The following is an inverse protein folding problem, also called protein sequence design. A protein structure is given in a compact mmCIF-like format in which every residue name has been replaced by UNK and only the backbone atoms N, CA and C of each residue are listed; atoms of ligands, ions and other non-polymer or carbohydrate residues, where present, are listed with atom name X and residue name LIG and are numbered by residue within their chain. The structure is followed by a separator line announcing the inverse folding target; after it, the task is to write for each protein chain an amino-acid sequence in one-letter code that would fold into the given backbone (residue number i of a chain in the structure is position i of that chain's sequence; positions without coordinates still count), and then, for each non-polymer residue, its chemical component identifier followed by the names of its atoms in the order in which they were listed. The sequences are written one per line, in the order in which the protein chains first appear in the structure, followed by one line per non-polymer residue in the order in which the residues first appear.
data_IF_390570467683
#
_entry.id   IF_390570467683
#
_cell.length_a   1.000
_cell.length_b   1.000
_cell.length_c   1.000
_cell.angle_alpha   90.00
_cell.angle_beta   90.00
_cell.angle_gamma   90.00
#
_symmetry.space_group_name_H-M   'P 1'
#
loop_
_entity.id
_entity.type
_entity.pdbx_description
1 polymer ?
#
# COMPACT_ATOMS: atom_id res chain seq x y z
N UNK A 1 -3.64 -6.88 26.58
CA UNK A 1 -3.68 -6.22 24.94
C UNK A 1 -4.09 -7.22 23.73
N UNK A 2 -3.05 -7.91 23.85
CA UNK A 2 -3.39 -8.70 22.53
C UNK A 2 -4.80 -9.93 22.79
N UNK A 3 -4.92 -10.26 24.01
CA UNK A 3 -6.08 -11.13 24.23
C UNK A 3 -7.55 -9.96 23.96
N UNK A 4 -7.30 -8.32 24.40
CA UNK A 4 -7.95 -7.61 24.27
C UNK A 4 -8.47 -6.89 22.39
N UNK A 5 -7.12 -7.01 21.57
CA UNK A 5 -7.29 -7.11 20.13
C UNK A 5 -8.12 -8.40 19.78
N UNK A 6 -7.81 -9.45 20.05
CA UNK A 6 -8.26 -10.43 19.31
C UNK A 6 -9.86 -10.45 19.69
N UNK A 7 -10.72 -10.18 20.92
CA UNK A 7 -11.80 -9.45 21.53
C UNK A 7 -11.96 -8.70 20.62
N UNK A 8 -11.47 -7.78 20.41
CA UNK A 8 -12.47 -6.70 19.70
C UNK A 8 -12.05 -6.70 17.86
N UNK A 9 -11.71 -7.77 17.40
CA UNK A 9 -11.50 -8.13 15.83
C UNK A 9 -12.52 -9.24 15.85
N UNK A 10 -13.07 -9.91 17.13
CA UNK A 10 -13.62 -11.40 17.05
C UNK A 10 -15.07 -10.41 17.08
N UNK A 11 -15.37 -8.86 18.11
CA UNK A 11 -16.94 -8.70 17.73
C UNK A 11 -16.94 -8.07 17.04
N UNK A 12 -16.14 -7.48 16.10
CA UNK A 12 -16.77 -6.39 15.21
C UNK A 12 -16.13 -7.61 13.29
N UNK A 13 -15.97 -8.82 13.26
CA UNK A 13 -16.04 -9.55 12.15
C UNK A 13 -16.37 -11.05 12.51
N UNK A 14 -16.23 -11.35 13.44
CA UNK A 14 -16.72 -12.56 14.09
C UNK A 14 -15.35 -13.57 13.83
N UNK A 15 -15.67 -15.15 14.35
CA UNK A 15 -14.46 -16.13 14.35
C UNK A 15 -14.25 -15.92 12.45
N UNK A 16 -14.64 -15.01 11.81
CA UNK A 16 -14.26 -15.05 10.41
C UNK A 16 -12.49 -14.64 10.69
N UNK A 17 -12.02 -13.52 11.17
CA UNK A 17 -11.12 -13.30 11.24
C UNK A 17 -9.78 -14.32 11.57
N UNK A 18 -10.06 -15.01 12.11
CA UNK A 18 -9.46 -16.45 12.29
C UNK A 18 -8.63 -17.39 11.14
N UNK A 19 -9.69 -17.20 9.95
CA UNK A 19 -9.06 -17.73 8.91
C UNK A 19 -8.23 -17.04 8.10
N UNK A 20 -7.89 -15.56 8.16
CA UNK A 20 -7.25 -14.61 8.19
C UNK A 20 -5.14 -15.34 7.00
N UNK A 21 -5.04 -15.44 8.93
CA UNK A 21 -3.89 -16.62 8.48
C UNK A 21 -3.99 -17.58 7.34
N UNK A 22 -4.82 -18.48 7.56
CA UNK A 22 -4.96 -19.86 6.96
C UNK A 22 -5.03 -19.52 5.42
N UNK A 23 -5.81 -18.02 4.93
CA UNK A 23 -5.80 -18.01 3.75
C UNK A 23 -4.24 -17.57 3.19
N UNK A 24 -3.70 -16.93 3.72
CA UNK A 24 -2.44 -15.95 3.62
C UNK A 24 -1.36 -17.27 3.63
N UNK A 25 -1.75 -18.39 4.24
CA UNK A 25 -0.60 -19.41 4.06
C UNK A 25 -0.78 -20.02 2.88
N UNK A 26 -1.90 -20.05 2.76
CA UNK A 26 -2.36 -20.92 1.04
C UNK A 26 -1.91 -20.00 0.19
N UNK A 27 -2.32 -18.71 -0.15
CA UNK A 27 -1.91 -18.39 -1.37
C UNK A 27 -0.13 -17.95 -0.88
N UNK A 28 0.52 -17.67 -0.19
CA UNK A 28 1.66 -17.69 -0.12
C UNK A 28 2.30 -19.33 -0.79
N UNK A 29 1.76 -20.44 -0.25
CA UNK A 29 2.33 -21.52 -0.37
C UNK A 29 2.06 -21.51 -2.39
N UNK A 30 0.39 -21.43 -2.65
CA UNK A 30 0.18 -21.63 -4.01
C UNK A 30 1.28 -20.81 -4.98
N UNK A 31 1.42 -19.69 -4.08
CA UNK A 31 2.60 -18.32 -5.18
C UNK A 31 3.97 -18.83 -5.64
N UNK A 32 4.39 -19.63 -4.33
CA UNK A 32 5.71 -19.71 -4.58
C UNK A 32 5.70 -21.91 -4.91
N UNK A 33 4.66 -22.44 -4.94
CA UNK A 33 4.48 -23.58 -5.82
C UNK A 33 3.76 -22.82 -7.45
N UNK A 34 3.80 -21.64 -7.75
CA UNK A 34 3.75 -21.89 -9.44
C UNK A 34 5.17 -20.75 -9.62
N UNK A 35 5.69 -20.40 -8.91
CA UNK A 35 7.04 -19.74 -9.33
C UNK A 35 7.91 -20.46 -9.61
N UNK A 36 8.02 -21.78 -8.57
CA UNK A 36 8.87 -23.21 -8.71
C UNK A 36 8.10 -23.75 -10.06
N UNK A 37 7.17 -24.09 -10.67
CA UNK A 37 6.92 -24.67 -11.46
C UNK A 37 7.32 -23.85 -12.51
N UNK A 38 7.09 -22.51 -12.77
CA UNK A 38 7.55 -21.74 -13.79
C UNK A 38 9.32 -21.45 -13.90
N UNK A 39 9.83 -22.50 -12.93
CA UNK A 39 11.29 -22.74 -13.00
C UNK A 39 12.33 -21.76 -12.11
N UNK A 40 11.53 -21.25 -10.96
CA UNK A 40 11.98 -20.19 -10.41
C UNK A 40 12.41 -20.79 -9.32
N UNK A 41 14.01 -20.80 -8.98
CA UNK A 41 14.65 -21.55 -7.89
C UNK A 41 14.16 -21.02 -6.40
N UNK A 42 13.88 -21.58 -5.33
CA UNK A 42 13.69 -21.36 -3.50
C UNK A 42 14.25 -20.31 -3.17
N UNK A 43 15.80 -20.14 -3.84
CA UNK A 43 16.14 -18.82 -3.00
C UNK A 43 16.05 -17.41 -3.92
N UNK A 44 15.58 -17.07 -5.23
CA UNK A 44 15.11 -16.31 -5.60
C UNK A 44 13.76 -15.76 -5.04
N UNK A 45 12.77 -17.04 -4.80
CA UNK A 45 11.68 -16.74 -4.22
C UNK A 45 11.59 -16.27 -2.84
N UNK A 46 12.50 -16.67 -1.55
CA UNK A 46 13.34 -16.17 -1.36
C UNK A 46 13.49 -14.79 -0.77
N UNK A 47 14.23 -14.10 -1.91
CA UNK A 47 15.19 -12.79 -2.22
C UNK A 47 13.57 -12.02 -2.96
N UNK A 48 12.63 -12.55 -3.62
CA UNK A 48 11.64 -11.48 -3.69
C UNK A 48 10.53 -11.70 -2.28
N UNK A 49 10.30 -12.46 -1.58
CA UNK A 49 9.50 -12.47 -0.69
C UNK A 49 10.52 -10.86 0.49
N UNK A 50 11.56 -10.74 0.46
CA UNK A 50 12.26 -9.81 1.56
C UNK A 50 12.04 -8.81 0.56
N UNK A 51 12.65 -8.59 -0.49
CA UNK A 51 11.99 -7.03 -0.98
C UNK A 51 10.72 -6.97 -1.11
N UNK A 52 9.51 -7.41 -1.68
CA UNK A 52 8.21 -7.86 -1.45
C UNK A 52 7.76 -7.00 0.11
N UNK A 53 8.84 -7.84 1.24
CA UNK A 53 8.21 -7.46 2.51
C UNK A 53 8.71 -6.23 2.84
N UNK A 54 9.66 -5.49 2.21
CA UNK A 54 10.09 -4.51 3.26
C UNK A 54 9.52 -3.70 2.22
N UNK A 55 9.23 -3.27 0.68
CA UNK A 55 8.45 -2.44 0.55
C UNK A 55 6.75 -2.59 1.07
N UNK A 56 6.36 -3.49 1.37
CA UNK A 56 5.26 -3.71 2.08
C UNK A 56 5.43 -2.40 4.07
N UNK A 57 6.63 -2.85 4.51
CA UNK A 57 7.28 -2.06 5.38
C UNK A 57 6.87 -0.77 5.44
N UNK A 58 7.39 -0.14 3.67
CA UNK A 58 7.29 0.92 4.16
C UNK A 58 5.96 1.50 3.80
N UNK A 59 5.67 0.92 3.31
CA UNK A 59 3.83 1.25 2.88
C UNK A 59 3.26 1.44 4.27
N UNK A 60 3.71 -0.04 5.03
CA UNK A 60 2.96 0.20 6.74
C UNK A 60 3.49 1.38 7.01
N UNK A 61 4.50 2.10 7.11
CA UNK A 61 4.95 3.17 7.69
C UNK A 61 4.51 3.87 8.02
N UNK A 62 3.80 4.38 6.45
CA UNK A 62 3.23 5.83 6.53
C UNK A 62 1.77 5.95 7.23
N UNK A 63 1.55 4.93 7.76
CA UNK A 63 0.11 5.24 8.51
C UNK A 63 0.91 5.43 9.76
N UNK A 64 1.53 5.28 10.38
CA UNK A 64 2.49 6.46 11.31
C UNK A 64 1.65 7.77 11.52
N UNK A 65 1.99 8.90 9.80
CA UNK A 65 1.65 10.01 9.58
C UNK A 65 0.29 10.20 9.53
N UNK A 66 -0.81 9.32 9.70
CA UNK A 66 -2.31 9.19 9.59
C UNK A 66 -2.54 9.73 11.07
N UNK A 67 -1.82 9.80 12.16
CA UNK A 67 -1.95 10.29 13.48
C UNK A 67 -2.72 11.94 14.03
N UNK A 68 -2.13 12.76 12.84
CA UNK A 68 -2.66 13.91 13.13
C UNK A 68 -4.04 13.99 12.54
N UNK A 69 -4.76 13.11 11.56
CA UNK A 69 -5.66 13.14 10.77
C UNK A 69 -6.65 12.58 11.62
N UNK A 70 -6.74 11.48 12.59
CA UNK A 70 -7.62 11.36 13.73
C UNK A 70 -7.83 12.25 14.11
N UNK A 71 -7.12 12.86 14.89
CA UNK A 71 -7.12 14.52 16.07
C UNK A 71 -8.10 15.56 15.28
N UNK A 72 -8.97 15.44 13.85
CA UNK A 72 -9.69 16.19 13.73
C UNK A 72 -11.12 15.89 13.90
N UNK A 73 -11.48 14.13 14.19
CA UNK A 73 -12.89 13.25 14.31
C UNK A 73 -12.64 13.53 15.92
N UNK A 74 -12.87 14.82 16.58
CA UNK A 74 -12.68 14.90 18.03
C UNK A 74 -14.12 14.90 18.79
N UNK A 75 -15.09 14.41 17.85
CA UNK A 75 -16.43 14.42 17.46
C UNK A 75 -16.95 13.17 17.65
N UNK A 76 -15.97 12.01 16.69
CA UNK A 76 -16.00 10.80 16.18
C UNK A 76 -15.90 10.09 17.11
N UNK A 77 -16.59 8.32 16.63
CA UNK A 77 -16.51 7.51 17.91
C UNK A 77 -15.25 7.01 18.96
N UNK A 78 -14.40 6.77 17.62
CA UNK A 78 -13.15 6.23 18.36
C UNK A 78 -11.62 7.57 18.07
N UNK A 79 -10.92 7.24 19.30
CA UNK A 79 -9.61 8.06 19.60
C UNK A 79 -8.90 6.75 19.42
N UNK A 80 -7.58 7.30 18.40
CA UNK A 80 -6.30 6.54 18.34
C UNK A 80 -5.67 6.25 19.87
N UNK A 81 -5.44 5.22 20.40
CA UNK A 81 -4.22 5.29 21.31
C UNK A 81 -3.12 5.85 21.61
N UNK A 82 -2.75 6.08 20.02
CA UNK A 82 -1.26 6.66 20.13
C UNK A 82 -1.58 8.20 20.76
N UNK A 83 -3.21 8.99 20.49
CA UNK A 83 -3.07 10.03 21.50
C UNK A 83 -3.23 9.99 22.90
N UNK A 84 -3.64 8.96 23.35
CA UNK A 84 -3.62 9.65 25.07
C UNK A 84 -2.21 10.09 25.64
N UNK A 85 -1.02 10.50 24.94
CA UNK A 85 0.26 11.52 25.28
C UNK A 85 -0.33 12.47 25.51
N UNK A 86 -1.49 12.84 25.10
CA UNK A 86 -1.87 14.30 25.17
C UNK A 86 -2.77 14.59 26.23
N UNK A 87 -3.80 13.25 26.94
CA UNK A 87 -4.39 13.42 28.05
C UNK A 87 -3.60 12.80 29.47
N UNK A 88 -3.18 12.21 28.93
CA UNK A 88 -2.17 11.04 30.20
C UNK A 88 -0.28 11.32 29.70
N UNK A 89 0.07 11.05 31.13
CA UNK A 89 1.43 11.29 31.09
C UNK A 89 2.72 10.89 30.55
N UNK A 90 2.63 10.92 29.19
CA UNK A 90 2.80 9.48 28.36
C UNK A 90 3.72 10.24 27.03
N UNK A 91 5.03 9.76 26.39
CA UNK A 91 5.65 10.85 25.85
C UNK A 91 5.35 10.48 24.47
N UNK A 92 5.48 11.09 23.58
CA UNK A 92 4.96 10.76 21.76
C UNK A 92 6.07 9.39 21.46
N UNK A 93 7.20 9.93 21.52
CA UNK A 93 8.00 8.96 21.41
C UNK A 93 7.80 7.44 21.88
N UNK A 94 7.25 7.72 23.43
CA UNK A 94 7.60 6.34 23.80
C UNK A 94 5.88 5.66 23.20
N UNK A 95 4.74 6.70 23.18
CA UNK A 95 3.62 5.65 22.25
C UNK A 95 4.11 5.28 20.66
N UNK A 96 5.07 6.27 20.16
CA UNK A 96 5.22 5.09 18.51
C UNK A 96 6.37 4.47 18.70
N UNK A 97 7.07 4.26 19.32
CA UNK A 97 7.78 2.83 19.73
C UNK A 97 7.22 2.08 20.24
N UNK A 98 6.22 1.98 21.73
CA UNK A 98 5.21 1.10 21.35
C UNK A 98 4.34 0.27 20.28
N UNK A 99 3.64 1.40 19.51
CA UNK A 99 2.97 1.12 18.24
C UNK A 99 4.17 0.64 17.44
N UNK A 100 4.85 0.95 17.21
CA UNK A 100 6.08 0.29 16.04
C UNK A 100 6.41 -1.30 16.59
N UNK A 101 6.93 -1.54 18.07
CA UNK A 101 6.81 -2.90 18.52
C UNK A 101 5.60 -3.39 18.70
N UNK A 102 4.53 -3.28 18.96
CA UNK A 102 2.99 -3.83 18.81
C UNK A 102 2.81 -3.98 17.22
N UNK A 103 3.36 -3.16 16.14
CA UNK A 103 2.87 -3.31 14.81
C UNK A 103 3.92 -4.65 14.20
N UNK A 104 5.08 -4.66 14.62
CA UNK A 104 5.56 -5.56 14.32
C UNK A 104 5.56 -6.84 14.84
N UNK A 105 5.36 -6.96 15.79
CA UNK A 105 4.56 -8.28 16.38
C UNK A 105 3.54 -8.72 16.05
N UNK A 106 2.34 -7.50 15.88
CA UNK A 106 1.33 -8.15 14.70
C UNK A 106 0.94 -8.67 13.50
N UNK A 107 1.94 -7.98 12.55
CA UNK A 107 2.03 -8.29 10.91
C UNK A 107 3.31 -9.51 11.06
N UNK A 108 3.91 -9.47 12.19
CA UNK A 108 5.22 -10.94 12.26
C UNK A 108 4.25 -12.21 12.58
N UNK A 109 3.41 -12.12 13.52
CA UNK A 109 3.12 -12.84 13.72
C UNK A 109 1.59 -13.46 13.24
N UNK A 110 0.21 -12.19 12.47
CA UNK A 110 -0.59 -12.57 11.48
C UNK A 110 -0.51 -12.76 10.18
N UNK A 111 0.43 -12.38 9.53
CA UNK A 111 1.24 -11.72 8.10
C UNK A 111 2.17 -12.89 7.92
N UNK A 112 3.18 -12.51 8.48
CA UNK A 112 4.61 -13.01 8.29
C UNK A 112 5.18 -14.78 8.22
N UNK A 113 3.97 -15.16 9.55
CA UNK A 113 4.31 -16.36 9.88
C UNK A 113 3.46 -17.12 8.99
N UNK A 114 2.24 -16.85 8.74
CA UNK A 114 1.63 -18.16 7.77
C UNK A 114 1.97 -17.69 6.75
N UNK A 115 2.89 -16.85 5.80
CA UNK A 115 3.49 -16.04 4.80
C UNK A 115 5.02 -17.61 4.47
N UNK A 116 5.45 -17.43 5.89
CA UNK A 116 6.45 -18.43 5.83
C UNK A 116 6.17 -20.13 6.00
N UNK A 117 5.36 -20.43 6.40
CA UNK A 117 4.27 -21.33 6.30
C UNK A 117 3.99 -21.97 5.30
N UNK A 118 2.96 -21.07 4.56
CA UNK A 118 3.51 -21.23 3.21
C UNK A 118 4.44 -21.13 2.34
N UNK A 119 5.56 -20.78 2.53
CA UNK A 119 7.13 -21.19 1.65
C UNK A 119 7.40 -22.26 1.76
N UNK A 120 7.27 -22.59 3.51
CA UNK A 120 7.67 -24.06 4.02
C UNK A 120 7.12 -25.65 3.30
N UNK A 121 5.79 -25.38 2.94
CA UNK A 121 5.09 -26.47 2.29
C UNK A 121 5.90 -26.60 1.17
N UNK A 122 6.19 -26.18 0.44
CA UNK A 122 6.85 -26.08 -1.21
C UNK A 122 8.87 -26.32 -0.69
N UNK A 123 9.17 -25.65 -0.11
CA UNK A 123 10.70 -25.43 0.40
C UNK A 123 11.07 -26.61 1.00
N UNK A 124 10.74 -27.41 2.23
CA UNK A 124 10.66 -28.95 2.64
C UNK A 124 10.50 -29.36 1.64
N UNK A 125 10.00 -29.35 1.17
CA UNK A 125 9.35 -30.94 -0.56
C UNK A 125 10.39 -30.64 -1.10
N UNK A 126 11.45 -29.62 -1.47
CA UNK A 126 12.37 -29.19 -2.29
C UNK A 126 13.86 -29.60 -1.54
N UNK A 127 13.98 -30.13 -0.15
CA UNK A 127 15.17 -30.00 0.85
C UNK A 127 15.17 -29.10 1.29
N UNK A 128 15.04 -28.19 1.16
CA UNK A 128 15.34 -27.20 2.55
C UNK A 128 15.50 -27.31 3.25
N UNK A 129 16.18 -27.29 4.02
CA UNK A 129 15.85 -27.47 6.12
C UNK A 129 15.08 -26.48 7.03
N UNK A 130 14.47 -27.11 8.00
CA UNK A 130 13.30 -26.22 8.73
C UNK A 130 14.45 -25.09 9.33
N UNK A 131 15.26 -25.36 9.36
CA UNK A 131 16.14 -24.02 10.12
C UNK A 131 16.19 -22.88 8.87
N UNK A 132 16.14 -23.17 7.69
CA UNK A 132 16.51 -22.21 6.99
C UNK A 132 14.55 -21.36 6.66
N UNK A 133 14.02 -22.21 6.96
CA UNK A 133 12.45 -21.81 6.78
C UNK A 133 12.16 -20.62 8.60
N UNK A 134 12.58 -21.32 9.33
CA UNK A 134 12.62 -20.23 10.62
C UNK A 134 13.61 -19.10 10.07
N UNK A 135 14.86 -19.51 9.73
CA UNK A 135 15.42 -17.99 9.24
C UNK A 135 15.19 -16.99 8.43
N UNK A 136 14.17 -17.21 7.30
CA UNK A 136 13.39 -16.77 6.56
C UNK A 136 12.54 -15.86 7.19
N UNK A 137 11.55 -16.00 8.24
CA UNK A 137 10.44 -15.87 8.78
C UNK A 137 11.09 -14.49 9.72
N UNK A 138 12.37 -14.92 10.25
CA UNK A 138 13.36 -14.17 10.99
C UNK A 138 13.55 -12.73 10.48
N UNK A 139 14.57 -13.03 8.85
CA UNK A 139 14.95 -12.40 8.10
C UNK A 139 13.94 -11.54 7.26
N UNK A 140 12.75 -11.65 7.12
CA UNK A 140 11.71 -11.03 6.50
C UNK A 140 10.99 -10.01 7.81
N UNK A 141 10.91 -10.63 8.71
CA UNK A 141 10.55 -9.52 9.94
C UNK A 141 11.36 -8.85 10.48
N UNK A 142 12.65 -8.89 9.85
CA UNK A 142 13.93 -7.56 10.01
C UNK A 142 13.37 -6.64 8.56
N UNK A 143 13.27 -7.21 7.51
CA UNK A 143 12.67 -6.33 6.20
C UNK A 143 11.69 -5.93 6.25
N UNK A 144 10.58 -6.24 6.97
CA UNK A 144 9.32 -5.35 7.64
C UNK A 144 9.77 -3.79 8.31
N UNK A 145 10.48 -4.66 9.41
CA UNK A 145 11.09 -3.61 10.29
C UNK A 145 11.90 -2.53 9.84
N UNK A 146 12.73 -2.87 8.64
CA UNK A 146 13.42 -1.54 8.09
C UNK A 146 12.57 -1.14 7.06
N UNK A 147 11.53 -1.49 6.69
CA UNK A 147 10.96 -0.86 5.86
C UNK A 147 9.89 0.50 6.46
N UNK A 148 9.78 -0.27 7.87
CA UNK A 148 8.46 0.51 8.58
C UNK A 148 9.20 1.75 9.24
N UNK A 149 10.68 1.46 9.60
CA UNK A 149 11.99 2.12 10.33
C UNK A 149 12.24 3.34 9.00
N UNK A 150 12.74 2.73 7.83
CA UNK A 150 12.39 3.53 7.03
C UNK A 150 11.65 4.95 6.63
N UNK A 151 10.24 4.49 6.86
CA UNK A 151 9.69 5.34 6.25
C UNK A 151 8.75 6.31 7.39
N UNK A 152 9.06 5.75 8.40
CA UNK A 152 9.06 6.41 9.84
C UNK A 152 10.29 7.61 10.04
N UNK A 153 11.74 7.21 9.57
CA UNK A 153 12.45 8.15 9.45
C UNK A 153 12.74 9.59 8.49
N UNK A 154 12.40 8.73 7.61
CA UNK A 154 12.31 10.01 6.36
C UNK A 154 10.95 10.80 6.15
N UNK A 155 9.85 10.35 7.01
CA UNK A 155 9.21 11.20 7.60
C UNK A 155 8.98 12.08 8.52
N UNK A 156 9.86 11.36 9.95
CA UNK A 156 10.00 12.39 11.09
C UNK A 156 11.15 13.22 10.15
N UNK A 157 12.14 13.09 9.40
CA UNK A 157 13.02 14.32 8.75
C UNK A 157 12.41 15.05 8.10
N UNK A 158 11.09 14.63 7.28
CA UNK A 158 10.46 15.55 6.12
C UNK A 158 9.40 16.26 6.96
N UNK A 159 9.29 16.24 8.26
CA UNK A 159 8.60 17.26 8.78
C UNK A 159 9.61 18.19 9.35
N UNK A 160 10.83 18.24 9.53
CA UNK A 160 11.50 19.91 9.48
C UNK A 160 12.23 19.53 8.17
N UNK A 161 12.44 19.07 7.08
CA UNK A 161 13.34 19.40 5.94
C UNK A 161 12.83 18.70 4.80
N UNK A 162 12.12 19.54 3.60
CA UNK A 162 11.91 18.53 2.63
C UNK A 162 13.19 18.34 1.85
N UNK A 163 14.00 19.00 1.57
CA UNK A 163 15.24 19.04 1.32
C UNK A 163 16.50 18.13 1.99
N UNK A 164 16.46 17.85 2.99
CA UNK A 164 16.81 16.79 3.69
C UNK A 164 16.59 15.70 3.59
N UNK A 165 15.47 15.02 3.33
CA UNK A 165 14.93 14.07 2.38
C UNK A 165 15.30 13.24 1.46
N UNK A 166 14.95 14.59 0.43
CA UNK A 166 15.64 14.25 -0.80
C UNK A 166 17.39 14.13 -1.19
N UNK A 167 17.86 15.03 0.03
CA UNK A 167 19.66 14.67 0.17
C UNK A 167 19.86 13.04 0.68
N UNK A 168 18.89 12.73 1.42
CA UNK A 168 18.87 11.34 2.15
C UNK A 168 18.62 10.43 1.64
N UNK A 169 17.60 10.46 0.33
CA UNK A 169 16.96 9.39 -0.68
C UNK A 169 18.32 8.89 -1.95
N UNK A 170 18.43 10.39 -2.01
CA UNK A 170 19.76 10.89 -3.22
C UNK A 170 21.26 10.13 -2.85
N UNK A 171 21.37 10.34 -1.65
CA UNK A 171 22.97 9.89 -0.70
C UNK A 171 22.66 8.31 -1.24
N UNK A 172 21.91 7.84 -0.41
CA UNK A 172 21.60 6.54 -0.69
C UNK A 172 21.46 5.63 -2.05
N UNK A 173 21.03 6.08 -2.70
CA UNK A 173 20.72 5.90 -4.23
C UNK A 173 22.29 6.12 -4.56
N UNK A 174 23.02 6.92 -4.68
CA UNK A 174 24.24 7.28 -5.24
C UNK A 174 25.05 5.87 -4.16
N UNK A 175 24.97 5.61 -3.12
CA UNK A 175 26.03 5.05 -2.57
C UNK A 175 25.63 3.28 -3.04
N UNK A 176 24.70 2.86 -3.10
CA UNK A 176 24.17 2.14 -4.12
C UNK A 176 24.54 1.70 -5.53
N UNK A 177 24.33 2.24 -6.09
CA UNK A 177 24.66 2.90 -7.86
C UNK A 177 26.24 2.89 -7.64
N UNK A 178 26.92 3.53 -7.01
CA UNK A 178 28.27 3.59 -6.70
C UNK A 178 29.05 2.21 -6.24
N UNK A 179 28.18 1.40 -5.98
CA UNK A 179 28.86 -0.08 -5.28
C UNK A 179 29.61 1.01 -4.16
N UNK A 180 29.42 1.14 -3.35
CA UNK A 180 29.74 2.18 -1.93
C UNK A 180 29.36 1.27 -0.67
N UNK A 181 27.97 1.22 -0.71
CA UNK A 181 26.81 0.43 0.11
C UNK A 181 26.43 -0.68 -1.06
N UNK A 182 26.96 -1.79 -0.48
CA UNK A 182 25.79 -3.28 -0.65
C UNK A 182 24.47 -2.86 0.11
N UNK A 183 23.51 -2.82 -0.92
CA UNK A 183 21.94 -2.88 -0.53
C UNK A 183 21.58 -4.68 0.37
N UNK A 184 22.33 -5.25 -0.09
CA UNK A 184 22.18 -6.71 -0.08
C UNK A 184 22.87 -7.05 1.48
N UNK A 185 23.74 -6.87 1.57
CA UNK A 185 24.61 -6.94 3.16
C UNK A 185 24.06 -6.00 3.86
N UNK A 186 23.48 -4.52 3.42
CA UNK A 186 22.92 -3.79 4.61
C UNK A 186 21.05 -4.03 4.92
N UNK A 187 20.82 -4.92 4.10
CA UNK A 187 19.48 -5.66 4.47
C UNK A 187 19.53 -7.00 5.38
N UNK A 188 19.05 -7.67 6.17
CA UNK A 188 18.30 -8.84 6.68
C UNK A 188 18.00 -10.00 5.62
N UNK A 189 18.16 -9.99 4.42
CA UNK A 189 18.65 -11.11 3.39
C UNK A 189 19.74 -11.06 3.47
N UNK A 190 20.58 -10.30 3.78
CA UNK A 190 22.40 -10.70 3.77
C UNK A 190 22.50 -11.38 5.02
N UNK A 191 21.67 -11.69 5.90
CA UNK A 191 21.60 -12.16 7.19
C UNK A 191 21.59 -14.00 6.40
N UNK A 192 20.56 -13.23 5.95
CA UNK A 192 19.81 -14.96 4.89
C UNK A 192 20.63 -15.92 4.38
N UNK A 193 21.32 -15.14 3.56
CA UNK A 193 22.49 -15.46 2.72
C UNK A 193 23.57 -16.36 3.44
N UNK A 194 24.28 -15.29 4.14
CA UNK A 194 25.33 -16.03 5.14
C UNK A 194 25.06 -15.68 6.25
N UNK A 195 24.80 -16.67 7.54
CA UNK A 195 24.28 -16.50 8.57
C UNK A 195 25.59 -16.33 9.55
N UNK A 196 26.01 -15.42 9.47
CA UNK A 196 27.32 -15.01 10.92
C UNK A 196 26.96 -14.07 11.85
N UNK A 197 27.83 -13.53 12.60
CA UNK A 197 27.25 -12.68 13.49
C UNK A 197 27.98 -11.13 12.78
N UNK A 198 28.73 -11.31 11.87
CA UNK A 198 29.19 -10.04 11.11
C UNK A 198 27.74 -9.47 10.12
N UNK A 199 27.07 -10.51 9.18
CA UNK A 199 25.93 -10.41 8.48
C UNK A 199 24.90 -9.95 9.18
N UNK A 200 24.70 -10.61 10.58
CA UNK A 200 23.39 -10.24 11.33
C UNK A 200 23.81 -9.01 12.04
N UNK A 201 24.69 -8.50 12.40
CA UNK A 201 25.13 -7.09 12.78
C UNK A 201 24.54 -5.88 11.77
N UNK A 202 25.38 -6.20 10.36
CA UNK A 202 25.55 -5.43 8.91
C UNK A 202 24.02 -5.59 8.58
N UNK A 203 23.27 -6.57 8.50
CA UNK A 203 22.06 -6.79 8.02
C UNK A 203 20.94 -6.24 8.92
N UNK A 204 20.47 -6.04 10.33
CA UNK A 204 19.61 -5.49 11.30
C UNK A 204 19.93 -4.73 12.03
N UNK A 205 21.65 -4.39 11.47
CA UNK A 205 21.79 -2.97 12.57
C UNK A 205 21.13 -1.67 12.04
N UNK A 206 20.64 -1.37 10.58
CA UNK A 206 19.80 -0.43 9.76
C UNK A 206 18.73 -0.73 10.58
N UNK A 207 17.98 -1.97 10.62
CA UNK A 207 16.57 -1.96 10.84
C UNK A 207 16.81 -1.08 12.09
N UNK A 208 17.77 -1.57 13.03
CA UNK A 208 17.71 -1.12 14.32
C UNK A 208 17.87 0.22 14.23
N UNK A 209 18.54 1.12 14.05
CA UNK A 209 19.09 2.42 13.88
C UNK A 209 17.79 2.96 13.56
N UNK A 210 17.15 2.74 12.45
CA UNK A 210 15.82 3.30 12.09
C UNK A 210 14.87 3.33 13.02
N UNK A 211 14.63 2.44 13.58
CA UNK A 211 13.30 1.67 14.68
C UNK A 211 13.80 2.64 15.33
N UNK A 212 15.38 3.56 16.33
CA UNK A 212 14.93 4.70 16.87
C UNK A 212 15.16 5.98 16.37
N UNK A 213 15.58 5.74 15.01
CA UNK A 213 15.88 7.43 14.34
C UNK A 213 14.63 7.36 14.11
N UNK A 214 13.13 7.10 13.62
CA UNK A 214 12.57 7.36 13.55
C UNK A 214 11.82 8.25 14.46
N UNK A 215 11.56 7.53 15.60
CA UNK A 215 10.80 7.96 17.18
C UNK A 215 11.29 9.41 17.34
N UNK A 216 12.50 9.43 17.23
CA UNK A 216 13.65 10.31 17.70
C UNK A 216 13.62 11.54 16.69
N UNK A 217 13.40 11.50 15.36
CA UNK A 217 13.45 12.36 14.09
C UNK A 217 11.81 12.94 14.41
N UNK A 218 10.75 12.04 14.55
CA UNK A 218 9.52 12.47 14.45
C UNK A 218 9.25 13.41 15.53
N UNK A 219 8.64 14.93 14.96
CA UNK A 219 8.32 15.92 16.10
C UNK A 219 6.61 15.86 15.62
N UNK A 220 5.76 15.90 16.48
CA UNK A 220 4.36 16.54 16.33
C UNK A 220 4.18 17.62 15.67
N UNK A 221 3.55 17.88 14.40
CA UNK A 221 3.49 19.03 13.79
C UNK A 221 2.21 19.68 15.19
N UNK A 222 2.89 20.88 16.19
CA UNK A 222 2.01 21.45 16.99
C UNK A 222 1.09 22.63 16.44
N UNK A 223 0.16 22.53 16.70
CA UNK A 223 -0.70 23.51 15.78
C UNK A 223 -0.34 24.95 15.26
N UNK A 224 0.74 25.34 14.59
CA UNK A 224 0.58 26.46 13.84
C UNK A 224 -1.01 27.28 14.07
N UNK A 225 -0.88 28.18 14.33
CA UNK A 225 -2.10 28.89 14.82
C UNK A 225 -3.28 28.39 14.07
N UNK A 226 -4.30 28.72 13.91
CA UNK A 226 -5.59 28.81 13.06
C UNK A 226 -5.72 29.87 12.00
N UNK A 227 -5.00 29.40 10.44
CA UNK A 227 -4.79 30.02 9.40
C UNK A 227 -6.45 29.95 8.78
N UNK A 228 -6.53 31.00 8.83
CA UNK A 228 -8.06 31.47 7.54
C UNK A 228 -7.36 31.17 6.50
N UNK A 229 -8.42 30.53 5.36
CA UNK A 229 -8.02 31.00 4.18
C UNK A 229 -9.36 31.17 3.59
N UNK A 230 -9.96 32.63 3.56
CA UNK A 230 -11.17 32.71 2.65
C UNK A 230 -10.98 32.54 1.18
N UNK A 231 -12.39 31.91 0.75
CA UNK A 231 -13.17 31.52 -0.05
C UNK A 231 -12.20 30.48 -1.22
N UNK A 232 -11.58 29.56 -0.18
CA UNK A 232 -10.55 28.63 -0.69
C UNK A 232 -11.62 27.42 -1.00
N UNK A 233 -12.34 27.12 -0.27
CA UNK A 233 -13.54 25.88 -0.63
C UNK A 233 -14.76 26.46 -2.08
N UNK A 234 -15.12 27.69 -2.25
CA UNK A 234 -15.28 28.16 -3.71
C UNK A 234 -14.57 28.10 -4.57
N UNK A 235 -13.42 28.56 -4.59
CA UNK A 235 -12.64 28.29 -5.60
C UNK A 235 -11.87 26.95 -5.89
N UNK A 236 -12.46 26.01 -5.08
CA UNK A 236 -12.02 24.59 -5.25
C UNK A 236 -13.21 24.25 -6.27
N UNK A 237 -14.36 24.16 -5.49
CA UNK A 237 -15.46 23.95 -6.03
C UNK A 237 -15.69 24.56 -7.24
N UNK A 238 -15.34 25.43 -7.76
CA UNK A 238 -15.97 25.97 -8.88
C UNK A 238 -14.97 25.44 -10.29
N UNK A 239 -13.84 25.41 -9.46
CA UNK A 239 -12.69 25.17 -10.34
C UNK A 239 -12.83 23.73 -11.06
N UNK A 240 -13.10 22.49 -9.89
CA UNK A 240 -13.93 21.35 -10.00
C UNK A 240 -14.94 20.83 -10.79
N UNK A 241 -15.64 22.08 -11.03
CA UNK A 241 -17.64 21.91 -11.27
C UNK A 241 -18.29 21.05 -10.19
N UNK A 242 -17.60 21.07 -8.65
CA UNK A 242 -18.51 20.17 -8.01
C UNK A 242 -19.80 20.55 -7.26
N UNK A 243 -21.14 20.23 -8.12
CA UNK A 243 -22.27 21.25 -7.55
C UNK A 243 -22.52 20.36 -6.21
N UNK A 244 -22.25 18.94 -5.94
CA UNK A 244 -22.86 18.64 -4.75
C UNK A 244 -21.84 18.63 -3.47
N UNK A 245 -20.72 19.34 -3.39
CA UNK A 245 -19.10 20.03 -2.37
C UNK A 245 -18.64 19.20 -1.98
N UNK A 246 -18.60 17.61 -2.10
CA UNK A 246 -18.44 16.01 -1.52
C UNK A 246 -17.35 16.20 -2.06
N UNK A 247 -16.81 16.23 -3.36
CA UNK A 247 -15.55 16.15 -3.75
C UNK A 247 -14.29 17.52 -3.22
N UNK A 248 -14.74 18.35 -3.21
CA UNK A 248 -13.96 19.65 -2.77
C UNK A 248 -13.98 19.15 -1.26
N UNK A 249 -14.56 18.92 -0.39
CA UNK A 249 -15.05 18.56 1.00
C UNK A 249 -13.71 18.15 1.28
N UNK A 250 -13.57 16.80 0.52
CA UNK A 250 -12.77 15.53 0.55
C UNK A 250 -11.16 15.60 0.58
N UNK A 251 -11.12 16.46 -1.12
CA UNK A 251 -9.81 16.95 -1.72
C UNK A 251 -9.37 17.86 -0.57
N UNK A 252 -9.97 19.19 0.27
CA UNK A 252 -9.69 19.58 1.01
C UNK A 252 -8.90 19.08 2.50
N UNK A 253 -9.92 17.58 3.37
CA UNK A 253 -9.23 17.25 3.78
C UNK A 253 -8.33 16.67 4.22
N UNK A 254 -7.88 16.02 2.29
CA UNK A 254 -6.71 15.01 2.02
C UNK A 254 -5.78 16.40 2.08
N UNK A 255 -6.04 17.16 1.31
CA UNK A 255 -5.01 18.35 1.67
C UNK A 255 -4.52 18.57 2.59
N UNK A 256 -5.46 18.75 3.85
CA UNK A 256 -5.32 19.21 4.98
C UNK A 256 -4.51 18.26 5.99
N UNK A 257 -4.48 17.35 5.72
CA UNK A 257 -4.18 15.57 6.13
C UNK A 257 -2.61 15.75 6.27
N UNK A 258 -2.68 15.08 7.24
CA UNK A 258 -0.82 14.36 7.82
C UNK A 258 -0.28 13.97 6.23
N UNK A 259 0.98 14.40 6.25
CA UNK A 259 1.06 13.61 4.36
C UNK A 259 0.54 14.22 3.64
N UNK A 260 -0.47 15.26 3.34
CA UNK A 260 -1.42 15.77 2.51
C UNK A 260 -1.56 15.14 1.60
N UNK A 261 -1.39 15.51 0.21
CA UNK A 261 -1.57 15.01 -1.35
C UNK A 261 -0.48 14.46 -1.31
N UNK A 262 0.94 14.40 -0.45
CA UNK A 262 1.99 13.43 -0.05
C UNK A 262 1.93 12.20 -0.31
N UNK A 263 1.12 11.97 0.85
CA UNK A 263 0.79 10.22 0.87
C UNK A 263 0.36 9.60 -0.26
N UNK A 264 -0.31 10.46 -0.90
CA UNK A 264 -0.79 9.59 -2.37
C UNK A 264 0.31 9.06 -3.56
N UNK A 265 0.93 10.40 -3.79
CA UNK A 265 2.33 10.25 -4.19
C UNK A 265 3.29 9.09 -3.90
N UNK A 266 3.79 9.01 -2.29
CA UNK A 266 4.15 8.31 -1.89
C UNK A 266 4.07 6.64 -2.39
N UNK A 267 2.17 6.78 -2.18
CA UNK A 267 2.19 5.46 -2.17
C UNK A 267 2.17 4.56 -3.57
N UNK A 268 1.84 5.37 -4.09
CA UNK A 268 1.62 5.40 -5.91
C UNK A 268 3.41 4.82 -6.39
N UNK A 269 4.53 5.61 -6.02
CA UNK A 269 5.67 5.56 -6.04
C UNK A 269 6.66 4.41 -4.95
N UNK A 270 5.77 4.44 -4.13
CA UNK A 270 6.09 2.77 -3.61
C UNK A 270 5.81 1.58 -4.56
N UNK A 271 4.73 1.35 -4.84
CA UNK A 271 3.92 0.79 -6.60
C UNK A 271 4.95 0.58 -7.00
N UNK A 272 5.42 1.44 -7.87
CA UNK A 272 5.63 2.24 -8.93
C UNK A 272 7.10 1.45 -9.15
N UNK A 273 7.87 1.64 -8.19
CA UNK A 273 9.25 1.12 -7.51
C UNK A 273 9.62 -0.30 -7.43
N UNK A 274 8.40 -0.99 -6.61
CA UNK A 274 8.01 -2.75 -6.56
C UNK A 274 7.71 -2.85 -8.22
N UNK A 275 7.18 -2.23 -9.02
CA UNK A 275 6.32 -2.81 -10.36
C UNK A 275 8.19 -2.59 -11.42
N UNK A 276 8.74 -1.35 -11.13
CA UNK A 276 10.12 -1.54 -12.16
C UNK A 276 11.25 -2.77 -11.86
N UNK A 277 10.95 -2.92 -10.20
CA UNK A 277 11.98 -3.78 -9.31
C UNK A 277 11.38 -5.42 -10.02
N UNK A 278 10.39 -5.28 -9.71
CA UNK A 278 9.59 -7.03 -10.38
C UNK A 278 9.89 -7.47 -12.04
N UNK A 279 9.41 -6.49 -13.09
CA UNK A 279 9.47 -6.47 -14.40
C UNK A 279 10.98 -6.27 -14.63
N UNK A 280 11.79 -5.98 -14.08
CA UNK A 280 13.30 -5.88 -14.16
C UNK A 280 14.13 -7.54 -13.92
N UNK A 281 13.44 -7.98 -12.50
CA UNK A 281 13.54 -9.26 -12.13
C UNK A 281 13.35 -9.90 -12.77
N UNK A 282 12.00 -10.02 -13.34
CA UNK A 282 11.56 -10.91 -14.72
C UNK A 282 11.99 -11.13 -16.12
N UNK A 283 12.30 -9.73 -16.21
CA UNK A 283 13.32 -9.96 -17.36
C UNK A 283 15.16 -10.26 -17.60
N UNK A 284 15.62 -10.09 -16.54
CA UNK A 284 16.98 -11.00 -15.97
C UNK A 284 16.77 -12.32 -15.66
N UNK A 285 15.44 -13.37 -14.93
CA UNK A 285 14.80 -14.71 -14.90
C UNK A 285 14.94 -15.23 -16.00
N UNK A 286 13.96 -14.53 -17.06
CA UNK A 286 13.32 -15.12 -18.25
C UNK A 286 14.35 -14.31 -19.52
N UNK A 287 14.03 -15.25 -20.52
CA UNK A 287 14.34 -14.47 -21.50
C UNK A 287 13.19 -13.40 -22.05
N UNK A 288 11.92 -13.00 -21.50
CA UNK A 288 11.38 -12.38 -21.87
C UNK A 288 11.92 -10.89 -21.81
N UNK A 289 10.43 -9.39 -22.33
CA UNK A 289 11.53 -8.66 -22.35
C UNK A 289 9.47 -7.59 -21.93
N UNK A 290 9.35 -8.01 -20.82
CA UNK A 290 7.83 -7.62 -20.58
C UNK A 290 7.96 -6.17 -20.98
N UNK A 291 6.28 -5.58 -21.14
CA UNK A 291 5.93 -4.39 -20.90
C UNK A 291 6.24 -3.25 -19.96
N UNK A 292 7.19 -2.66 -19.26
CA UNK A 292 6.81 -1.92 -18.34
C UNK A 292 5.56 -0.90 -18.24
N UNK A 293 5.19 -0.62 -19.59
CA UNK A 293 3.71 0.56 -19.36
C UNK A 293 2.81 -0.33 -19.28
N UNK A 294 2.40 -1.54 -19.57
CA UNK A 294 1.35 -2.17 -19.39
C UNK A 294 1.74 -2.27 -17.77
N UNK A 295 2.26 -3.39 -17.03
CA UNK A 295 2.47 -3.74 -15.67
C UNK A 295 2.69 -2.06 -15.11
N UNK A 296 3.61 -1.63 -15.47
CA UNK A 296 3.54 -0.12 -14.44
C UNK A 296 1.69 0.75 -14.04
N UNK A 297 1.21 0.78 -15.61
CA UNK A 297 -0.13 1.08 -15.89
C UNK A 297 -1.10 0.28 -14.92
N UNK A 298 -1.01 -0.92 -14.75
CA UNK A 298 -1.79 -1.87 -14.05
C UNK A 298 -1.42 -1.77 -12.99
N UNK A 299 -0.24 -2.00 -12.01
CA UNK A 299 -0.01 -1.96 -10.86
C UNK A 299 -0.78 -0.38 -10.23
N UNK A 300 -0.09 0.51 -10.86
CA UNK A 300 -0.49 1.41 -10.27
C UNK A 300 -2.06 1.87 -9.75
N UNK A 301 -2.62 1.11 -10.76
CA UNK A 301 -3.82 1.27 -10.86
C UNK A 301 -4.86 0.35 -10.17
N UNK A 302 -4.33 -0.23 -9.65
CA UNK A 302 -4.46 -1.87 -8.34
C UNK A 302 -4.15 -1.21 -7.49
N UNK A 303 -2.93 -0.44 -7.25
CA UNK A 303 -2.50 0.17 -6.08
C UNK A 303 -3.08 1.55 -5.46
N UNK A 304 -3.93 1.96 -6.51
CA UNK A 304 -4.94 3.43 -6.12
C UNK A 304 -5.93 2.76 -5.10
N UNK A 305 -6.27 1.21 -4.60
CA UNK A 305 -6.96 1.23 -3.38
C UNK A 305 -6.45 2.00 -2.38
N UNK A 306 -5.23 2.28 -2.50
CA UNK A 306 -4.67 3.08 -0.95
C UNK A 306 -5.47 4.50 -1.08
N UNK A 307 -5.31 5.35 -2.09
CA UNK A 307 -6.23 6.49 -1.97
C UNK A 307 -7.34 6.17 -2.21
N UNK A 308 -8.34 5.02 -2.48
CA UNK A 308 -9.50 5.44 -1.65
C UNK A 308 -9.91 4.94 -0.07
N UNK A 309 -8.75 4.42 0.32
CA UNK A 309 -8.62 4.81 1.55
C UNK A 309 -8.44 6.21 2.20
N UNK A 310 -7.62 6.28 1.79
CA UNK A 310 -7.28 7.58 1.89
C UNK A 310 -8.46 9.02 2.02
N UNK A 311 -9.44 8.43 1.18
CA UNK A 311 -10.48 9.58 0.69
C UNK A 311 -11.97 9.19 1.86
N UNK A 312 -11.81 7.84 2.08
CA UNK A 312 -12.77 7.50 3.14
C UNK A 312 -12.40 7.18 4.72
N UNK A 313 -11.21 6.97 4.72
CA UNK A 313 -10.86 7.09 6.41
C UNK A 313 -11.39 7.68 7.32
N UNK A 314 -12.36 8.68 7.32
CA UNK A 314 -13.04 9.26 8.44
C UNK A 314 -14.44 9.75 7.76
N UNK A 315 -14.86 8.51 7.32
CA UNK A 315 -16.37 8.68 6.48
C UNK A 315 -16.82 7.38 7.01
N UNK A 316 -18.29 7.93 7.72
CA UNK A 316 -19.43 6.97 8.44
C UNK A 316 -20.01 6.90 7.36
N UNK A 317 -21.25 5.70 7.51
CA UNK A 317 -22.46 6.32 6.44
C UNK A 317 -24.08 6.55 7.28
N UNK A 318 -23.28 6.63 8.84
CA UNK A 318 -24.40 7.16 9.46
C UNK A 318 -24.28 8.47 9.71
N UNK A 319 -23.06 9.50 9.87
CA UNK A 319 -22.70 10.90 9.24
C UNK A 319 -23.21 11.54 8.02
N UNK A 320 -23.49 10.73 7.15
CA UNK A 320 -24.30 11.06 5.77
C UNK A 320 -25.14 11.03 6.07
N UNK A 321 -25.98 10.55 6.72
CA UNK A 321 -27.42 10.58 6.75
C UNK A 321 -28.10 11.61 7.86
N UNK A 322 -27.24 12.34 8.41
CA UNK A 322 -27.28 13.62 8.78
C UNK A 322 -27.89 14.82 7.61
N UNK A 323 -27.06 14.62 7.02
CA UNK A 323 -26.91 15.53 5.53
C UNK A 323 -27.65 15.39 4.81
N UNK A 324 -28.45 16.44 4.23
CA UNK A 324 -29.10 16.15 2.88
C UNK A 324 -28.66 15.80 1.79
N UNK A 325 -28.26 14.45 1.83
CA UNK A 325 -26.88 14.18 0.78
C UNK A 325 -27.80 12.47 0.67
N UNK A 326 -27.99 11.92 -0.58
CA UNK A 326 -27.97 10.59 -1.02
C UNK A 326 -26.39 9.94 -0.10
N UNK A 327 -26.50 8.50 -0.39
CA UNK A 327 -24.89 7.79 -0.37
C UNK A 327 -24.92 7.52 -1.66
N UNK A 328 -25.98 7.71 -2.78
CA UNK A 328 -25.21 7.58 -4.21
C UNK A 328 -24.16 9.09 -4.45
N UNK A 329 -24.63 10.12 -3.98
CA UNK A 329 -24.06 11.96 -4.11
C UNK A 329 -22.94 11.41 -3.57
N UNK A 330 -22.85 10.92 -2.29
CA UNK A 330 -21.42 10.72 -1.40
C UNK A 330 -20.47 9.91 -2.09
N UNK A 331 -21.11 8.60 -2.62
CA UNK A 331 -19.50 7.90 -3.86
C UNK A 331 -19.14 8.57 -4.82
N UNK A 332 -20.32 9.55 -5.64
CA UNK A 332 -19.90 10.08 -6.23
C UNK A 332 -19.30 11.35 -6.48
N UNK A 333 -19.23 11.90 -5.04
CA UNK A 333 -18.15 12.86 -4.81
C UNK A 333 -16.48 12.69 -4.15
N UNK A 334 -17.05 11.39 -3.87
CA UNK A 334 -15.88 10.40 -3.32
C UNK A 334 -15.02 10.12 -4.52
N UNK A 335 -15.52 9.37 -5.53
CA UNK A 335 -15.26 8.79 -6.94
C UNK A 335 -14.43 10.18 -7.68
N UNK A 336 -15.43 11.03 -7.75
CA UNK A 336 -14.01 12.70 -8.29
C UNK A 336 -13.11 12.80 -7.46
N UNK A 337 -13.30 12.86 -6.49
CA UNK A 337 -11.90 13.20 -5.58
C UNK A 337 -11.25 12.21 -5.75
N UNK A 338 -11.20 10.90 -5.57
CA UNK A 338 -10.32 10.02 -5.61
C UNK A 338 -9.73 10.06 -7.06
N UNK A 339 -10.46 10.03 -8.28
CA UNK A 339 -9.50 10.23 -9.65
C UNK A 339 -8.56 11.09 -9.74
N UNK A 340 -8.90 12.39 -9.28
CA UNK A 340 -8.75 13.64 -9.28
C UNK A 340 -7.06 13.78 -8.43
N UNK A 341 -7.17 12.65 -7.13
CA UNK A 341 -5.59 12.72 -6.60
C UNK A 341 -5.03 11.22 -7.05
N UNK A 342 -5.74 10.37 -7.67
CA UNK A 342 -4.65 9.18 -7.71
C UNK A 342 -4.08 9.08 -9.26
N UNK A 343 -5.24 10.00 -10.25
CA UNK A 343 -4.37 9.83 -12.04
C UNK A 343 -3.88 10.99 -11.53
N UNK A 344 -3.48 12.31 -11.28
CA UNK A 344 -2.52 13.03 -11.62
C UNK A 344 -1.59 12.28 -10.88
N UNK A 345 -1.23 11.72 -9.52
CA UNK A 345 -0.06 10.97 -8.74
C UNK A 345 0.71 9.88 -9.63
N UNK A 346 -0.83 9.10 -10.32
CA UNK A 346 0.22 8.05 -10.93
C UNK A 346 1.07 8.55 -12.45
N UNK A 347 -0.34 9.70 -12.96
CA UNK A 347 0.54 10.00 -14.15
C UNK A 347 2.25 10.54 -14.23
N UNK A 348 2.41 11.45 -12.68
CA UNK A 348 3.63 12.02 -12.67
C UNK A 348 4.97 10.95 -12.81
N UNK A 349 4.69 9.14 -12.45
CA UNK A 349 6.00 8.77 -12.31
C UNK A 349 5.60 8.06 -13.38
N UNK A 350 4.54 7.38 -14.42
CA UNK A 350 4.09 7.67 -15.91
C UNK A 350 5.01 8.26 -16.52
N UNK A 351 5.11 9.81 -16.68
CA UNK A 351 5.94 10.82 -17.27
C UNK A 351 6.95 10.53 -16.91
N UNK A 352 7.97 10.35 -15.69
CA UNK A 352 8.62 10.24 -15.18
C UNK A 352 9.68 9.26 -15.81
N UNK A 353 8.52 8.27 -16.18
CA UNK A 353 9.51 6.69 -16.65
C UNK A 353 10.22 7.09 -18.22
N UNK A 354 9.35 8.10 -18.88
CA UNK A 354 9.85 8.70 -20.27
C UNK A 354 11.57 8.81 -20.26
N UNK A 355 12.45 9.19 -19.13
CA UNK A 355 13.65 9.04 -19.05
C UNK A 355 14.49 7.62 -18.96
N UNK A 356 13.78 6.37 -19.18
CA UNK A 356 14.35 5.03 -19.39
C UNK A 356 13.37 4.13 -20.20
N UNK A 357 11.99 4.52 -20.21
CA UNK A 357 11.13 3.71 -20.93
C UNK A 357 10.49 4.56 -22.66
N UNK A 358 10.17 4.04 -24.00
CA UNK A 358 9.84 4.64 -24.87
C UNK A 358 8.64 5.17 -24.72
N UNK A 359 7.94 6.19 -25.60
CA UNK A 359 6.77 7.08 -25.56
C UNK A 359 6.10 6.35 -25.27
N UNK A 360 6.20 5.21 -26.61
CA UNK A 360 4.29 4.51 -27.04
C UNK A 360 4.16 3.44 -25.72
N UNK A 361 4.79 2.90 -24.72
CA UNK A 361 4.94 1.93 -23.39
C UNK A 361 4.18 2.75 -22.18
N UNK A 362 4.80 4.29 -21.91
CA UNK A 362 4.59 5.44 -21.31
C UNK A 362 2.86 5.42 -21.67
N UNK A 363 2.75 6.01 -23.36
CA UNK A 363 1.59 6.44 -23.72
C UNK A 363 0.60 4.86 -23.43
N UNK A 364 0.38 3.69 -23.40
CA UNK A 364 0.27 2.42 -23.00
C UNK A 364 -0.26 2.74 -21.76
N UNK A 365 0.94 2.56 -20.86
CA UNK A 365 0.14 3.29 -18.98
C UNK A 365 -0.80 4.19 -18.94
N UNK A 366 -0.32 5.37 -19.60
CA UNK A 366 -1.37 6.39 -18.91
C UNK A 366 -2.83 5.98 -19.37
N UNK A 367 -2.95 4.83 -20.68
CA UNK A 367 -4.32 4.66 -21.18
C UNK A 367 -4.88 3.78 -19.89
N UNK A 368 -3.94 2.81 -19.53
CA UNK A 368 -4.40 1.65 -18.93
C UNK A 368 -4.56 1.70 -17.26
N UNK A 369 -3.57 2.83 -17.03
CA UNK A 369 -3.71 3.07 -15.57
C UNK A 369 -5.23 3.89 -15.13
N UNK A 370 -5.68 4.92 -15.63
CA UNK A 370 -7.31 5.67 -15.29
C UNK A 370 -8.40 4.24 -15.26
N UNK A 371 -7.88 3.74 -16.00
CA UNK A 371 -9.63 2.65 -16.65
C UNK A 371 -8.98 1.70 -15.67
N UNK A 372 -8.54 0.98 -14.76
CA UNK A 372 -8.01 0.00 -13.69
C UNK A 372 -8.16 1.00 -12.27
N UNK A 373 -7.70 2.35 -12.40
CA UNK A 373 -8.27 3.08 -11.09
C UNK A 373 -9.96 3.11 -10.42
N UNK A 374 -10.44 3.56 -12.04
CA UNK A 374 -12.10 3.47 -11.98
C UNK A 374 -12.78 1.96 -11.60
N UNK A 375 -12.21 1.08 -12.23
CA UNK A 375 -12.26 -0.34 -11.51
C UNK A 375 -11.98 -0.38 -10.20
N UNK A 376 -11.07 -0.38 -9.45
CA UNK A 376 -10.86 -0.85 -8.30
C UNK A 376 -11.51 0.55 -7.51
N UNK A 377 -11.87 1.83 -7.91
CA UNK A 377 -13.11 2.42 -7.02
C UNK A 377 -13.72 1.77 -6.60
N UNK A 378 -14.68 1.27 -7.90
CA UNK A 378 -15.87 0.94 -7.97
C UNK A 378 -16.33 -0.38 -7.41
N UNK A 379 -15.36 -1.80 -7.40
CA UNK A 379 -15.09 -2.65 -6.60
C UNK A 379 -14.88 -2.64 -5.59
N UNK A 380 -14.05 -1.52 -4.35
CA UNK A 380 -13.61 -1.31 -3.63
C UNK A 380 -15.14 -0.49 -2.95
N UNK A 381 -15.69 0.39 -3.15
CA UNK A 381 -16.94 0.85 -2.85
C UNK A 381 -18.36 0.10 -2.49
N UNK A 382 -17.90 -0.68 -3.57
CA UNK A 382 -19.44 -2.18 -3.41
C UNK A 382 -19.37 -3.02 -2.47
N UNK A 383 -17.87 -3.39 -2.21
CA UNK A 383 -17.24 -4.62 -1.61
C UNK A 383 -17.46 -4.01 0.35
N UNK A 384 -16.96 -2.81 -0.02
CA UNK A 384 -16.79 -2.13 1.47
C UNK A 384 -16.97 -1.21 1.95
N UNK A 385 -18.12 -0.02 0.87
CA UNK A 385 -18.73 1.01 1.34
C UNK A 385 -17.08 2.33 2.15
N UNK A 386 -17.63 2.78 3.49
CA UNK A 386 -16.67 3.65 3.26
C UNK A 386 -15.26 3.04 4.34
N UNK A 387 -15.87 1.82 4.52
CA UNK A 387 -14.95 1.61 5.73
C UNK A 387 -14.08 0.47 5.23
N UNK A 388 -13.26 0.48 3.92
CA UNK A 388 -12.15 -0.71 3.26
C UNK A 388 -11.12 -0.92 4.38
N UNK A 389 -10.87 -0.45 5.45
CA UNK A 389 -9.54 -0.51 6.38
C UNK A 389 -10.38 -1.76 7.66
N UNK A 390 -11.85 -2.02 7.72
CA UNK A 390 -12.52 -2.76 8.36
C UNK A 390 -12.38 -4.02 7.75
N UNK A 391 -13.36 -3.85 6.55
CA UNK A 391 -14.26 -4.80 5.88
C UNK A 391 -13.19 -5.84 5.36
N UNK A 392 -11.98 -5.40 4.72
CA UNK A 392 -11.34 -6.32 4.22
C UNK A 392 -9.97 -7.41 5.53
N UNK A 393 -10.51 -6.91 6.82
CA UNK A 393 -10.49 -8.29 7.85
C UNK A 393 -11.70 -9.45 8.12
N UNK A 394 -12.53 -8.85 7.17
CA UNK A 394 -13.71 -9.82 7.11
C UNK A 394 -13.08 -11.28 5.67
N UNK A 395 -12.29 -12.75 6.42
CA UNK A 395 -11.72 -13.08 4.93
C UNK A 395 -12.25 -13.22 3.96
N UNK A 396 -13.74 -13.93 4.38
CA UNK A 396 -14.84 -13.95 3.03
C UNK A 396 -14.52 -13.39 1.90
N UNK A 397 -14.65 -11.08 2.26
CA UNK A 397 -14.64 -10.11 1.37
C UNK A 397 -13.42 -9.46 1.12
N UNK A 398 -12.22 -10.39 1.92
CA UNK A 398 -10.73 -10.34 1.27
C UNK A 398 -10.34 -11.03 0.54
N UNK A 399 -10.83 -12.24 0.14
CA UNK A 399 -11.14 -13.30 -0.63
C UNK A 399 -11.51 -12.76 -2.16
N UNK A 400 -12.96 -12.34 -1.72
CA UNK A 400 -13.45 -11.60 -2.68
C UNK A 400 -13.18 -10.73 -3.65
N UNK A 401 -12.79 -9.92 -3.24
CA UNK A 401 -12.08 -8.52 -3.26
C UNK A 401 -10.82 -8.93 -4.23
N UNK A 402 -9.69 -9.59 -3.28
CA UNK A 402 -8.65 -10.33 -4.01
C UNK A 402 -8.92 -10.95 -5.40
N UNK A 403 -9.90 -11.94 -5.84
CA UNK A 403 -10.62 -12.10 -6.33
C UNK A 403 -10.80 -11.60 -7.83
N UNK A 404 -11.52 -10.18 -7.06
CA UNK A 404 -11.58 -9.14 -8.33
C UNK A 404 -10.64 -8.63 -8.94
N UNK A 405 -9.64 -8.18 -8.09
CA UNK A 405 -8.25 -7.71 -8.53
C UNK A 405 -7.62 -8.61 -9.51
N UNK A 406 -7.64 -9.82 -9.08
CA UNK A 406 -6.78 -10.82 -9.79
C UNK A 406 -7.69 -10.97 -11.37
N UNK A 407 -8.71 -11.04 -11.22
CA UNK A 407 -9.35 -11.18 -12.62
C UNK A 407 -9.05 -9.94 -13.60
N UNK A 408 -8.95 -8.99 -13.25
CA UNK A 408 -8.24 -7.72 -13.85
C UNK A 408 -6.78 -7.90 -13.99
N UNK A 409 -5.90 -8.23 -12.82
CA UNK A 409 -4.73 -8.13 -13.02
C UNK A 409 -3.81 -9.18 -13.75
N UNK A 410 -4.44 -10.71 -13.95
CA UNK A 410 -4.09 -12.14 -14.43
C UNK A 410 -3.77 -11.53 -15.69
N UNK A 411 -4.87 -11.40 -16.43
CA UNK A 411 -4.64 -11.00 -17.64
C UNK A 411 -4.07 -9.96 -18.58
N UNK A 412 -3.89 -8.54 -17.62
CA UNK A 412 -3.36 -7.84 -17.90
C UNK A 412 -1.29 -8.41 -17.79
N UNK A 413 -1.47 -8.90 -16.83
CA UNK A 413 -0.11 -8.83 -16.06
C UNK A 413 0.40 -10.53 -17.87
N UNK A 414 -0.01 -11.10 -17.55
CA UNK A 414 -0.01 -11.79 -19.32
C UNK A 414 0.19 -10.78 -20.79
N UNK A 415 -0.56 -10.19 -20.10
CA UNK A 415 -0.44 -9.35 -21.82
C UNK A 415 0.95 -8.46 -21.46
N UNK A 416 1.49 -7.91 -20.27
CA UNK A 416 2.70 -7.21 -20.26
C UNK A 416 3.82 -8.13 -20.51
N UNK A 417 4.15 -9.58 -20.10
CA UNK A 417 4.67 -10.69 -20.59
C UNK A 417 4.63 -11.10 -21.88
N UNK A 418 3.64 -11.61 -22.79
CA UNK A 418 3.63 -11.61 -24.19
C UNK A 418 3.86 -10.44 -25.06
N UNK A 419 4.27 -9.19 -24.34
CA UNK A 419 4.30 -8.12 -25.28
C UNK A 419 5.94 -8.44 -26.35
N UNK A 420 6.79 -8.99 -25.73
CA UNK A 420 7.84 -8.96 -26.63
C UNK A 420 7.06 -10.15 -27.78
N UNK A 421 6.53 -10.81 -27.97
CA UNK A 421 6.25 -11.90 -29.04
C UNK A 421 4.58 -11.34 -29.70
N UNK A 422 3.87 -10.74 -29.26
CA UNK A 422 2.92 -10.01 -29.96
C UNK A 422 2.31 -8.68 -28.95
N UNK A 423 3.15 -7.90 -29.90
CA UNK A 423 3.18 -6.57 -28.89
C UNK A 423 1.77 -5.71 -29.50
N UNK A 424 1.70 -5.67 -30.57
CA UNK A 424 -0.05 -5.00 -31.07
C UNK A 424 -0.80 -5.76 -30.09
N UNK A 425 -1.39 -7.36 -30.20
CA UNK A 425 -2.23 -7.94 -29.39
C UNK A 425 -1.92 -7.67 -28.07
N UNK A 426 -0.29 -7.59 -27.40
CA UNK A 426 -0.27 -7.66 -26.12
C UNK A 426 -1.63 -6.01 -25.63
N UNK A 427 -1.18 -4.95 -26.33
CA UNK A 427 -1.36 -3.41 -26.28
C UNK A 427 -3.06 -3.66 -26.33
N UNK A 428 -3.90 -4.47 -27.63
CA UNK A 428 -4.86 -4.18 -27.76
C UNK A 428 -6.16 -5.18 -26.61
N UNK A 429 -5.39 -6.24 -26.17
CA UNK A 429 -5.74 -6.92 -25.03
C UNK A 429 -5.64 -5.83 -23.79
N UNK A 430 -4.56 -5.71 -23.49
CA UNK A 430 -4.27 -4.55 -22.52
C UNK A 430 -5.39 -3.53 -22.21
N UNK A 431 -5.30 -2.35 -23.31
CA UNK A 431 -6.82 -2.05 -23.25
C UNK A 431 -8.44 -2.19 -23.36
N UNK A 432 -8.18 -3.63 -24.19
CA UNK A 432 -9.52 -4.15 -24.08
C UNK A 432 -10.10 -3.96 -22.74
N UNK A 433 -9.09 -5.25 -21.74
CA UNK A 433 -9.10 -5.86 -20.65
C UNK A 433 -9.88 -3.99 -19.90
N UNK A 434 -8.53 -3.34 -19.59
CA UNK A 434 -8.82 -2.16 -18.55
C UNK A 434 -10.13 -1.52 -19.25
N UNK A 435 -10.87 -1.44 -20.68
CA UNK A 435 -12.18 -0.66 -21.08
C UNK A 435 -12.95 -1.14 -20.15
N UNK A 436 -13.12 -2.66 -20.39
CA UNK A 436 -14.32 -3.69 -19.25
C UNK A 436 -14.45 -3.24 -18.21
N UNK A 437 -12.83 -3.50 -17.25
CA UNK A 437 -12.34 -3.11 -16.22
C UNK A 437 -13.71 -2.41 -15.60
N UNK A 438 -12.98 -0.46 -16.52
CA UNK A 438 -13.70 0.30 -15.58
C UNK A 438 -14.89 0.47 -16.32
N UNK A 439 -15.76 -0.39 -17.21
CA UNK A 439 -17.26 -0.25 -17.38
C UNK A 439 -18.06 -0.88 -16.13
N UNK A 440 -17.02 -1.91 -16.02
CA UNK A 440 -17.73 -2.63 -14.50
C UNK A 440 -17.72 -1.60 -13.63
N UNK A 441 -16.10 -1.11 -13.26
CA UNK A 441 -16.56 -0.20 -11.64
C UNK A 441 -17.52 0.78 -12.29
N UNK A 442 -17.53 1.49 -13.21
CA UNK A 442 -18.70 2.70 -13.16
C UNK A 442 -20.08 1.61 -13.02
N UNK A 443 -20.44 0.45 -13.09
CA UNK A 443 -21.93 0.09 -12.79
C UNK A 443 -21.47 -0.29 -11.30
N UNK A 444 -20.45 -1.17 -10.83
CA UNK A 444 -19.85 -1.13 -9.09
C UNK A 444 -20.61 0.11 -8.64
N UNK A 445 -19.47 1.26 -8.89
CA UNK A 445 -19.64 2.48 -8.32
C UNK A 445 -21.17 2.94 -8.63
N UNK A 446 -22.22 3.14 -9.48
CA UNK A 446 -23.60 3.56 -8.93
C UNK A 446 -24.08 2.68 -8.45
N UNK A 447 -23.71 1.49 -8.17
CA UNK A 447 -24.98 0.71 -7.24
C UNK A 447 -23.97 0.79 -5.90
N UNK A 448 -22.91 0.91 -5.58
CA UNK A 448 -22.93 0.98 -4.05
C UNK A 448 -23.37 2.17 -3.49
N UNK A 449 -23.91 2.78 -3.88
CA UNK A 449 -24.95 4.02 -2.97
C UNK A 449 -26.56 3.13 -2.41
N UNK A 450 -26.83 2.63 -3.46
CA UNK A 450 -28.42 1.59 -3.02
C UNK A 450 -27.98 0.36 -2.38
N UNK A 451 -26.82 0.01 -2.57
CA UNK A 451 -26.40 -0.89 -1.66
C UNK A 451 -26.25 -0.76 -0.40
N UNK A 452 -25.31 -0.09 0.11
CA UNK A 452 -25.43 0.41 1.44
C UNK A 452 -26.64 1.41 1.79
N UNK A 453 -27.08 1.74 1.46
CA UNK A 453 -28.22 2.85 1.67
C UNK A 453 -29.50 1.34 2.18
N UNK A 454 -29.66 0.33 1.18
CA UNK A 454 -30.55 -0.77 1.87
C UNK A 454 -29.75 -1.14 3.74
N UNK A 455 -28.51 -1.74 3.47
CA UNK A 455 -27.77 -2.05 4.72
C UNK A 455 -27.82 -1.54 5.86
N UNK A 456 -28.00 0.17 5.73
CA UNK A 456 -28.32 0.55 6.63
C UNK A 456 -30.04 0.69 7.53
N UNK A 457 -30.92 0.23 6.44
CA UNK A 457 -32.29 0.06 6.60
C UNK A 457 -32.68 -1.62 7.20
#
# INVERSE_FOLDING_TARGET
MIREEWRLQAELFGDRFAAFPVVIAVFAGLGVWLLTVAGTSIDAVAAGLHGLVFFFGLQVGTIGLVGRDALRDVLGDVTLLVFSARTLPVTWRRLLGVFVVKDLLYYSGLFLVPMAVGYAAVALSAGVPPGRVALLWVTTTGAFALGVGTSLTLTGVGTRSRAAVLALVLAVAAGIATGRLDAVALSPYGFYLDPTLRSAALGFGPALALAVAGPLAFQPVESGGARSAPQRYERVRSAIRDDGGVATRTLLEVARSSGSVWKVLFSMGVLFGVTVLLVREVARATTLAPSYGIAVGTLLGLGSFTTYSWVTQFDSAEEYRRLPLSLSDAFAGKRTAFLLLSVPAGLVYLVGSLVWLPPVQVAVGAVVFPFIAVYVFGVTAYVTGFAPNELLFDTPLFVAFGAALAAVAVPLVVAALAYTEAPTVAVGVSVGVSLVAAAVGVVLSERAGPRWQRKLR
#
